data_IF_950769282999
#
_entry.id   IF_950769282999
#
_cell.length_a   1.000
_cell.length_b   1.000
_cell.length_c   1.000
_cell.angle_alpha   90.00
_cell.angle_beta   90.00
_cell.angle_gamma   90.00
#
_symmetry.space_group_name_H-M   'P 1'
#
loop_
_entity.id
_entity.type
_entity.pdbx_description
1 polymer ?
#
# COMPACT_ATOMS: atom_id res chain seq x y z
N UNK A 1 19.51 1.94 0.84
CA UNK A 1 17.96 2.44 0.11
C UNK A 1 17.01 1.52 -0.12
N UNK A 2 15.41 1.56 0.24
CA UNK A 2 14.73 0.19 0.06
C UNK A 2 13.31 0.57 -0.18
N UNK A 3 12.67 0.15 -0.84
CA UNK A 3 10.99 0.06 -1.21
C UNK A 3 10.20 -0.34 -0.12
N UNK A 4 8.81 0.30 -0.21
CA UNK A 4 8.42 -0.59 0.73
C UNK A 4 6.88 -0.78 0.00
N UNK A 5 6.31 -1.37 0.28
CA UNK A 5 5.13 -2.58 -0.12
C UNK A 5 4.21 -2.28 0.87
N UNK A 6 2.88 -1.43 0.85
CA UNK A 6 1.67 -1.44 1.89
C UNK A 6 0.98 -2.29 1.02
N UNK A 7 -0.38 -2.96 1.56
CA UNK A 7 -2.03 -2.81 1.26
C UNK A 7 -2.70 -2.02 2.15
N UNK A 8 -3.14 -0.89 1.79
CA UNK A 8 -3.93 0.36 2.47
C UNK A 8 -5.75 0.41 2.35
N UNK A 9 -6.11 0.87 3.21
CA UNK A 9 -7.60 0.94 3.20
C UNK A 9 -8.22 2.43 2.91
N UNK A 10 -9.23 2.66 1.91
CA UNK A 10 -9.57 4.04 1.72
C UNK A 10 -11.16 3.72 1.61
N UNK A 11 -11.20 4.84 2.04
CA UNK A 11 -13.19 4.54 2.42
C UNK A 11 -13.64 5.98 1.97
N UNK A 12 -14.61 5.17 0.64
CA UNK A 12 -14.64 6.65 -0.55
C UNK A 12 -14.11 7.17 -1.11
N UNK A 13 -13.97 8.86 -1.42
CA UNK A 13 -13.09 9.80 -1.96
C UNK A 13 -11.88 9.48 -0.68
N UNK A 14 -12.68 9.45 0.48
CA UNK A 14 -11.83 9.72 1.69
C UNK A 14 -10.36 9.16 1.99
N UNK A 15 -9.29 9.97 1.85
CA UNK A 15 -7.86 9.11 1.71
C UNK A 15 -7.61 8.02 2.53
N UNK A 16 -6.71 7.37 2.84
CA UNK A 16 -6.35 6.20 3.26
C UNK A 16 -6.09 6.01 4.62
N UNK A 17 -6.65 5.73 5.43
CA UNK A 17 -7.40 5.35 7.00
C UNK A 17 -6.15 4.53 7.55
N UNK A 18 -5.26 4.01 6.67
CA UNK A 18 -3.92 3.21 7.20
C UNK A 18 -3.54 2.40 6.32
N UNK A 19 -1.98 2.11 6.30
CA UNK A 19 -1.52 0.71 6.08
C UNK A 19 -1.68 -0.28 6.90
N UNK A 20 -2.42 -1.28 6.38
CA UNK A 20 -2.68 -2.34 7.29
C UNK A 20 -1.88 -3.37 7.40
N UNK A 21 -0.96 -3.57 6.49
CA UNK A 21 0.16 -4.03 6.17
C UNK A 21 1.45 -3.95 5.43
N UNK A 22 2.49 -3.87 5.67
CA UNK A 22 3.31 -3.28 4.99
C UNK A 22 4.45 -4.27 4.81
N UNK A 23 5.95 -4.26 4.18
CA UNK A 23 6.48 -5.01 3.76
C UNK A 23 7.78 -4.47 3.02
N UNK A 24 8.88 -4.14 3.98
CA UNK A 24 10.31 -3.61 3.12
C UNK A 24 11.18 -4.54 2.13
N UNK A 25 11.47 -4.01 1.42
CA UNK A 25 12.00 -4.64 0.07
C UNK A 25 13.31 -4.40 -0.40
N UNK A 26 14.53 -4.90 -0.97
CA UNK A 26 15.52 -4.33 -1.73
C UNK A 26 15.52 -3.76 -3.20
N UNK A 27 14.58 -4.09 -3.77
CA UNK A 27 14.43 -3.75 -4.69
C UNK A 27 12.64 -3.79 -5.45
N UNK A 28 12.56 -2.60 -6.18
CA UNK A 28 11.10 -2.70 -6.76
C UNK A 28 9.90 -3.30 -7.34
N UNK A 29 10.66 -4.10 -7.93
CA UNK A 29 10.28 -5.38 -8.80
C UNK A 29 10.31 -6.44 -7.82
N UNK A 30 10.77 -6.54 -6.41
CA UNK A 30 10.35 -7.46 -5.54
C UNK A 30 9.50 -6.84 -4.26
N UNK A 31 9.38 -5.62 -4.35
CA UNK A 31 7.90 -4.60 -3.44
C UNK A 31 6.15 -5.35 -4.10
N UNK A 32 6.47 -5.19 -5.11
CA UNK A 32 5.56 -5.34 -6.36
C UNK A 32 4.65 -6.87 -6.68
N UNK A 33 5.93 -7.94 -6.82
CA UNK A 33 5.91 -9.28 -6.74
C UNK A 33 5.02 -9.44 -5.26
N UNK A 34 5.66 -8.71 -3.98
CA UNK A 34 4.81 -8.97 -3.03
C UNK A 34 3.35 -8.64 -2.66
N UNK A 35 3.04 -7.50 -3.59
CA UNK A 35 1.80 -7.10 -4.02
C UNK A 35 1.26 -7.82 -4.54
N UNK A 36 1.23 -8.04 -5.64
CA UNK A 36 0.91 -9.30 -6.83
C UNK A 36 0.14 -11.00 -5.68
N UNK A 37 1.07 -10.90 -5.24
CA UNK A 37 0.79 -12.37 -4.37
C UNK A 37 -0.17 -12.05 -3.00
N UNK A 38 -0.10 -10.98 -2.68
CA UNK A 38 -0.75 -10.45 -1.37
C UNK A 38 -2.12 -9.65 -1.28
N UNK A 39 -2.30 -8.63 -2.17
CA UNK A 39 -3.57 -7.91 -2.16
C UNK A 39 -4.73 -8.57 -2.70
N UNK A 40 -4.39 -9.73 -3.65
CA UNK A 40 -5.54 -10.61 -3.77
C UNK A 40 -6.13 -11.93 -3.10
N UNK A 41 -5.12 -12.09 -2.17
CA UNK A 41 -5.48 -12.78 -0.83
C UNK A 41 -5.74 -12.02 0.39
N UNK A 42 -6.04 -11.00 0.34
CA UNK A 42 -6.29 -9.86 1.63
C UNK A 42 -7.11 -9.65 1.74
N UNK A 43 -7.90 -9.96 3.12
CA UNK A 43 -9.23 -9.64 3.51
C UNK A 43 -9.41 -8.27 4.07
N UNK A 44 -10.46 -7.75 4.26
CA UNK A 44 -10.86 -7.00 5.04
C UNK A 44 -10.56 -6.91 6.89
N UNK A 45 -10.02 -5.96 7.78
CA UNK A 45 -9.87 -6.52 9.02
C UNK A 45 -11.62 -6.55 9.59
N UNK A 46 -11.17 -7.51 10.60
CA UNK A 46 -12.46 -7.63 11.20
C UNK A 46 -13.34 -6.82 11.89
N UNK A 47 -12.90 -5.71 12.01
CA UNK A 47 -13.64 -4.64 12.67
C UNK A 47 -14.42 -3.41 11.49
N UNK A 48 -14.28 -3.85 9.95
CA UNK A 48 -14.80 -3.28 9.14
C UNK A 48 -15.77 -3.99 8.99
N UNK A 49 -17.09 -3.82 8.61
CA UNK A 49 -18.36 -4.32 8.72
C UNK A 49 -18.64 -4.94 6.93
N UNK A 50 -19.86 -5.70 6.72
CA UNK A 50 -19.98 -6.09 5.66
C UNK A 50 -21.04 -5.01 4.77
N UNK A 51 -21.70 -4.22 5.88
CA UNK A 51 -22.29 -2.98 5.58
C UNK A 51 -21.47 -2.22 4.46
N UNK A 52 -20.71 -1.66 5.44
CA UNK A 52 -19.37 -0.46 5.07
C UNK A 52 -18.94 -0.71 3.97
N UNK A 53 -18.64 -1.96 3.47
CA UNK A 53 -17.95 -2.42 2.28
C UNK A 53 -18.66 -1.85 1.15
N UNK A 54 -19.91 -2.09 1.12
CA UNK A 54 -20.69 -1.43 0.03
C UNK A 54 -20.41 0.18 -0.19
N UNK A 55 -20.17 0.87 0.75
CA UNK A 55 -19.90 2.43 0.85
C UNK A 55 -18.44 3.05 0.17
N UNK A 56 -17.95 1.80 -0.67
CA UNK A 56 -16.96 2.54 -1.57
C UNK A 56 -15.42 2.14 -0.54
N UNK A 57 -15.72 1.23 0.34
CA UNK A 57 -14.31 0.50 1.00
C UNK A 57 -13.91 -0.08 -0.20
N UNK A 58 -12.26 0.31 -0.20
CA UNK A 58 -11.29 -0.95 -0.90
C UNK A 58 -10.11 -0.86 -0.38
N UNK A 59 -9.55 -1.71 -0.55
CA UNK A 59 -7.86 -2.48 -0.29
C UNK A 59 -7.19 -1.77 -2.24
N UNK A 60 -6.33 -1.22 -1.71
CA UNK A 60 -5.12 -0.94 -2.48
C UNK A 60 -3.77 -1.38 -2.14
N UNK A 61 -2.79 -1.78 -3.00
CA UNK A 61 -1.51 -1.77 -2.62
C UNK A 61 -0.60 -0.84 -3.28
N UNK A 62 0.07 -0.22 -2.56
CA UNK A 62 1.40 0.53 -2.72
C UNK A 62 2.60 0.40 -2.84
N UNK A 63 3.76 0.74 -3.78
CA UNK A 63 5.27 0.93 -3.41
C UNK A 63 5.62 2.03 -3.60
N UNK A 64 6.69 2.29 -2.23
CA UNK A 64 7.20 3.79 -2.97
C UNK A 64 8.85 3.33 -2.22
N UNK A 65 9.59 4.11 -2.77
CA UNK A 65 11.02 4.34 -2.45
C UNK A 65 11.40 4.93 -1.11
N UNK A 66 12.06 4.52 -0.76
CA UNK A 66 12.05 5.24 1.24
C UNK A 66 14.05 4.36 1.46
N UNK A 67 14.05 5.08 2.93
CA UNK A 67 14.69 5.04 4.06
C UNK A 67 14.69 4.65 5.07
N UNK A 68 14.79 3.85 5.96
CA UNK A 68 14.39 3.78 7.68
C UNK A 68 16.25 4.63 8.15
N UNK A 69 14.85 5.53 9.04
CA UNK A 69 16.00 6.52 9.85
C UNK A 69 16.42 5.87 10.72
N UNK A 70 17.39 5.62 11.71
CA UNK A 70 17.93 4.97 12.58
C UNK A 70 18.13 6.16 13.90
N UNK A 71 18.06 7.35 13.39
CA UNK A 71 18.18 8.10 14.81
C UNK A 71 17.22 8.46 15.34
N UNK A 72 15.99 8.04 15.21
CA UNK A 72 14.97 7.92 16.24
C UNK A 72 15.03 6.97 17.24
N UNK A 73 14.12 7.06 18.15
CA UNK A 73 14.00 6.04 19.36
C UNK A 73 13.50 4.65 18.94
N UNK A 74 12.39 4.88 17.74
CA UNK A 74 11.63 3.67 16.64
C UNK A 74 12.23 4.22 15.34
N UNK A 75 13.24 2.88 14.62
CA UNK A 75 13.13 3.20 13.80
C UNK A 75 12.13 3.73 12.65
N UNK A 76 12.01 4.91 11.97
CA UNK A 76 11.08 4.81 11.31
C UNK A 76 11.27 5.13 9.26
N UNK A 77 10.48 4.78 9.23
CA UNK A 77 10.48 4.83 7.36
C UNK A 77 10.08 5.95 6.77
N UNK A 78 10.68 6.71 6.11
CA UNK A 78 10.48 8.08 5.37
C UNK A 78 10.50 7.43 3.80
N UNK A 79 9.22 8.17 3.02
CA UNK A 79 9.30 8.42 2.00
C UNK A 79 10.26 9.53 1.35
N UNK A 80 10.60 8.71 -0.05
CA UNK A 80 11.27 9.56 -0.82
C UNK A 80 10.41 10.36 -1.62
N UNK A 81 10.97 11.38 -1.97
CA UNK A 81 10.06 12.17 -3.39
C UNK A 81 9.84 12.29 -4.49
N UNK A 82 9.50 10.72 -4.52
CA UNK A 82 9.87 9.78 -5.90
C UNK A 82 8.52 9.46 -6.54
N UNK A 83 7.94 8.97 -7.39
CA UNK A 83 6.95 8.60 -8.33
C UNK A 83 6.60 7.09 -7.38
N UNK A 84 5.37 6.62 -6.84
CA UNK A 84 4.68 5.84 -6.39
C UNK A 84 4.13 5.00 -7.36
N UNK A 85 4.03 3.52 -7.02
CA UNK A 85 3.30 2.16 -7.75
C UNK A 85 2.08 2.40 -6.91
N UNK A 86 0.81 2.56 -7.19
CA UNK A 86 -0.35 2.36 -6.52
C UNK A 86 -1.19 0.81 -7.29
N UNK A 87 -1.53 0.27 -6.82
CA UNK A 87 -2.46 -1.34 -7.57
C UNK A 87 -3.81 -1.32 -6.88
N UNK A 88 -4.52 -1.74 -7.58
CA UNK A 88 -6.01 -1.63 -7.46
C UNK A 88 -6.27 -3.30 -7.65
N UNK A 89 -7.10 -4.07 -6.92
CA UNK A 89 -7.47 -5.26 -6.90
C UNK A 89 -8.34 -5.58 -8.04
N UNK A 90 -8.28 -6.39 -9.23
CA UNK A 90 -9.10 -6.59 -10.35
C UNK A 90 -9.32 -7.91 -9.99
N UNK A 91 -10.00 -8.63 -9.27
CA UNK A 91 -10.23 -10.27 -9.26
C UNK A 91 -9.42 -10.35 -8.17
N UNK A 92 -8.54 -11.55 -8.78
CA UNK A 92 -7.55 -12.49 -8.72
C UNK A 92 -5.99 -11.73 -9.18
N UNK A 93 -5.96 -10.85 -10.05
CA UNK A 93 -5.27 -9.59 -10.24
C UNK A 93 -4.63 -8.68 -9.62
N UNK A 94 -3.56 -8.06 -10.02
CA UNK A 94 -3.68 -6.40 -9.58
C UNK A 94 -3.63 -5.53 -10.98
N UNK A 95 -4.12 -4.40 -10.89
CA UNK A 95 -3.92 -3.33 -12.06
C UNK A 95 -2.84 -2.67 -11.49
N UNK A 96 -2.03 -1.93 -11.87
CA UNK A 96 -0.95 -0.89 -11.59
C UNK A 96 -0.88 0.55 -12.35
N UNK A 97 -0.87 1.52 -11.46
CA UNK A 97 -0.72 2.54 -11.92
C UNK A 97 0.08 3.53 -11.37
N UNK A 98 1.19 4.16 -11.72
CA UNK A 98 2.63 4.91 -11.73
C UNK A 98 1.63 6.31 -11.09
N UNK A 99 2.35 6.90 -10.33
CA UNK A 99 1.37 8.26 -9.37
C UNK A 99 2.54 8.90 -9.10
N UNK A 100 2.48 10.62 -9.19
CA UNK A 100 3.40 11.60 -8.48
C UNK A 100 3.45 10.95 -6.88
N UNK A 101 4.74 11.52 -6.50
CA UNK A 101 4.44 10.67 -4.86
C UNK A 101 3.86 11.55 -4.14
N UNK A 102 2.97 12.51 -4.24
CA UNK A 102 2.16 12.88 -3.72
C UNK A 102 0.29 12.32 -3.91
N UNK A 103 0.54 11.79 -5.32
CA UNK A 103 -0.54 11.19 -6.09
C UNK A 103 -0.99 10.33 -5.58
N UNK A 104 -2.64 10.38 -5.44
CA UNK A 104 -3.85 8.82 -4.69
C UNK A 104 -3.60 7.80 -5.70
#
# INVERSE_FOLDING_TARGET
MRWRASISLTVGDGGPVSSIVESDHGSEGSAREWIERKLPRTRFPAWIPAARRRDGVELFGRVARGRIVPDQLIPTWEPEAAPVWHADRAGDQVQWRRCAADDR
#
